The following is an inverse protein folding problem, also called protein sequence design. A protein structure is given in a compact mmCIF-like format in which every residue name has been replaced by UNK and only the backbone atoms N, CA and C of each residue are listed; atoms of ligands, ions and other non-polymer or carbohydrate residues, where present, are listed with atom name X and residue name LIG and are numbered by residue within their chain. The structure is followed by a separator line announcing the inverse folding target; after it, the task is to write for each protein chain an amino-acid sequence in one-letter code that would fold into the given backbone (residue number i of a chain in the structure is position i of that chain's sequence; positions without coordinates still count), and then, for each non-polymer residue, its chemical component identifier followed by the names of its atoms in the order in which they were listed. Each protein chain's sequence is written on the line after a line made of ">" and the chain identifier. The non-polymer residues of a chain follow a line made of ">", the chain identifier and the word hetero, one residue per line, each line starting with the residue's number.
data_IF_287056682462
#
_entry.id   IF_287056682462
#
_cell.length_a   1.000
_cell.length_b   1.000
_cell.length_c   1.000
_cell.angle_alpha   90.00
_cell.angle_beta   90.00
_cell.angle_gamma   90.00
#
_symmetry.space_group_name_H-M   'P 1'
#
loop_
_entity.id
_entity.type
_entity.pdbx_description
1 polymer ?
#
# COMPACT_ATOMS: atom_id res chain seq x y z
N UNK A 1 -48.63 -14.87 43.66
CA UNK A 1 -48.74 -14.33 42.88
C UNK A 1 -47.28 -13.59 42.83
N UNK A 2 -45.98 -14.12 43.54
CA UNK A 2 -44.80 -13.87 43.93
C UNK A 2 -44.08 -14.64 43.76
N UNK A 3 -44.11 -15.87 42.73
CA UNK A 3 -43.08 -16.76 42.12
C UNK A 3 -43.05 -15.91 41.09
N UNK A 4 -43.82 -15.47 40.17
CA UNK A 4 -43.62 -14.29 39.08
C UNK A 4 -42.41 -13.42 39.12
N UNK A 5 -42.46 -12.62 39.90
CA UNK A 5 -41.34 -11.50 40.15
C UNK A 5 -40.00 -11.71 39.88
N UNK A 6 -39.41 -12.87 41.01
CA UNK A 6 -38.39 -13.27 40.90
C UNK A 6 -37.40 -14.18 39.82
N UNK A 7 -38.35 -14.31 38.45
CA UNK A 7 -37.67 -14.77 37.29
C UNK A 7 -36.89 -14.02 36.59
N UNK A 8 -37.04 -12.16 36.32
CA UNK A 8 -36.39 -11.50 35.62
C UNK A 8 -35.67 -10.91 36.14
N UNK A 9 -34.99 -11.00 37.57
CA UNK A 9 -33.75 -10.21 38.14
C UNK A 9 -32.36 -11.79 38.49
N UNK A 10 -32.53 -12.67 38.06
CA UNK A 10 -31.39 -13.66 37.82
C UNK A 10 -30.59 -13.41 37.57
N UNK A 11 -29.57 -13.43 38.03
CA UNK A 11 -28.18 -12.87 37.22
C UNK A 11 -27.38 -13.84 37.11
N UNK A 12 -27.31 -14.63 38.38
CA UNK A 12 -26.38 -15.61 37.81
C UNK A 12 -26.85 -17.40 38.19
N UNK A 13 -26.69 -18.05 37.21
CA UNK A 13 -27.42 -19.80 37.27
C UNK A 13 -26.06 -20.63 37.65
N UNK A 14 -26.12 -21.05 38.42
CA UNK A 14 -25.42 -22.26 39.20
C UNK A 14 -25.62 -23.64 38.76
N UNK A 15 -25.85 -24.52 37.77
CA UNK A 15 -25.61 -26.41 38.18
C UNK A 15 -24.49 -27.12 38.56
N UNK A 16 -23.99 -26.68 39.30
CA UNK A 16 -22.16 -27.33 39.98
C UNK A 16 -23.13 -28.43 40.48
N UNK A 17 -24.38 -29.01 41.24
CA UNK A 17 -24.45 -30.29 41.87
C UNK A 17 -24.66 -31.62 40.66
N UNK A 18 -23.77 -32.26 40.91
CA UNK A 18 -23.51 -33.79 39.66
C UNK A 18 -24.76 -34.50 40.19
N UNK A 19 -25.88 -34.28 40.64
CA UNK A 19 -26.75 -35.40 41.03
C UNK A 19 -28.16 -34.70 40.84
N UNK A 20 -28.72 -33.58 40.23
CA UNK A 20 -29.78 -33.15 39.89
C UNK A 20 -30.55 -34.22 39.12
N UNK A 21 -30.24 -35.22 38.86
CA UNK A 21 -31.10 -36.28 38.01
C UNK A 21 -31.98 -35.34 36.93
N UNK A 22 -31.14 -34.93 36.23
CA UNK A 22 -31.86 -33.65 35.27
C UNK A 22 -31.35 -34.67 34.09
N UNK A 23 -33.00 -34.89 33.49
CA UNK A 23 -33.04 -35.19 32.27
C UNK A 23 -31.94 -34.61 31.10
N UNK A 24 -31.46 -35.73 30.00
CA UNK A 24 -30.50 -34.57 29.24
C UNK A 24 -31.62 -33.79 28.80
N UNK A 25 -31.18 -32.39 28.19
CA UNK A 25 -31.95 -31.68 27.65
C UNK A 25 -31.03 -30.77 27.08
N UNK A 26 -31.50 -29.64 26.29
CA UNK A 26 -31.01 -28.18 25.77
C UNK A 26 -30.95 -27.11 26.47
N UNK A 27 -30.56 -25.93 25.91
CA UNK A 27 -30.28 -24.66 26.25
C UNK A 27 -31.75 -23.68 26.37
N UNK A 28 -32.65 -24.53 26.16
CA UNK A 28 -33.48 -23.24 25.58
C UNK A 28 -34.39 -22.70 26.73
N UNK A 29 -34.15 -23.43 27.93
CA UNK A 29 -34.97 -23.23 29.18
C UNK A 29 -34.34 -21.77 29.49
N UNK A 30 -33.03 -21.69 28.95
CA UNK A 30 -32.18 -20.13 29.39
C UNK A 30 -32.64 -18.74 29.17
N UNK A 31 -33.63 -19.24 27.68
CA UNK A 31 -33.94 -17.70 26.88
C UNK A 31 -34.66 -16.78 27.89
N UNK A 32 -35.18 -17.42 28.96
CA UNK A 32 -36.25 -16.01 29.33
C UNK A 32 -35.20 -14.77 30.22
N UNK A 33 -33.84 -15.70 30.75
CA UNK A 33 -33.10 -15.05 31.95
C UNK A 33 -32.17 -14.08 31.21
N UNK A 34 -32.68 -13.35 30.58
CA UNK A 34 -31.99 -12.02 29.69
C UNK A 34 -30.86 -11.34 30.50
N UNK A 35 -31.55 -11.15 31.72
CA UNK A 35 -30.56 -10.69 32.72
C UNK A 35 -29.32 -11.37 33.46
N UNK A 36 -28.70 -12.47 32.79
CA UNK A 36 -28.36 -13.21 33.17
C UNK A 36 -26.64 -12.57 33.04
N UNK A 37 -25.85 -12.96 33.97
CA UNK A 37 -24.11 -12.27 33.89
C UNK A 37 -23.45 -13.54 33.92
N UNK A 38 -23.61 -14.47 35.07
CA UNK A 38 -23.03 -15.58 34.92
C UNK A 38 -24.07 -16.92 34.74
N UNK A 39 -23.06 -17.94 34.00
CA UNK A 39 -23.54 -18.88 33.53
C UNK A 39 -22.66 -20.48 33.89
N UNK A 40 -22.86 -21.20 34.98
CA UNK A 40 -22.24 -22.46 34.84
C UNK A 40 -22.81 -23.13 34.57
N UNK A 41 -23.35 -24.30 33.73
CA UNK A 41 -23.81 -25.64 33.75
C UNK A 41 -23.19 -26.85 34.56
N UNK A 42 -21.99 -26.92 34.78
CA UNK A 42 -21.69 -27.94 35.27
C UNK A 42 -20.03 -27.64 36.07
N UNK A 43 -19.95 -28.77 37.04
CA UNK A 43 -18.49 -28.48 38.00
C UNK A 43 -17.88 -29.14 37.46
N UNK A 44 -16.47 -28.10 38.26
CA UNK A 44 -14.97 -28.32 37.88
C UNK A 44 -14.43 -29.93 38.25
N UNK A 45 -15.25 -31.10 38.91
CA UNK A 45 -14.83 -31.44 39.29
C UNK A 45 -14.30 -33.20 38.44
N UNK A 46 -12.52 -33.57 38.84
CA UNK A 46 -12.27 -34.12 37.69
C UNK A 46 -12.56 -35.60 37.29
N UNK A 47 -13.38 -35.48 36.20
CA UNK A 47 -14.45 -37.02 35.63
C UNK A 47 -13.82 -38.26 35.33
N UNK A 48 -12.44 -38.83 36.12
CA UNK A 48 -12.17 -40.32 36.40
C UNK A 48 -12.84 -41.47 37.09
N UNK A 49 -14.51 -40.61 38.22
CA UNK A 49 -14.78 -41.80 38.30
C UNK A 49 -16.52 -41.32 38.38
N UNK A 50 -17.30 -40.98 37.73
CA UNK A 50 -18.60 -40.81 37.64
C UNK A 50 -18.96 -41.47 36.43
N UNK A 51 -18.77 -42.21 35.94
CA UNK A 51 -19.97 -42.79 34.87
C UNK A 51 -21.49 -42.56 34.75
N UNK A 52 -22.00 -41.63 34.23
CA UNK A 52 -23.79 -41.48 34.61
C UNK A 52 -24.23 -40.13 35.55
N UNK A 53 -23.45 -39.32 36.00
CA UNK A 53 -23.78 -38.56 36.81
C UNK A 53 -23.22 -37.10 36.75
N UNK A 54 -23.57 -36.46 35.24
CA UNK A 54 -23.17 -35.32 35.54
C UNK A 54 -24.48 -34.61 34.30
N UNK A 55 -24.67 -33.21 34.70
CA UNK A 55 -25.75 -32.83 33.60
C UNK A 55 -25.52 -32.72 32.26
N UNK A 56 -26.37 -33.73 31.52
CA UNK A 56 -26.51 -33.83 30.20
C UNK A 56 -27.06 -32.66 29.38
N UNK A 57 -26.05 -32.20 29.13
CA UNK A 57 -26.65 -30.57 28.38
C UNK A 57 -25.96 -30.91 27.15
N UNK A 58 -26.86 -30.80 26.18
CA UNK A 58 -26.41 -31.19 24.95
C UNK A 58 -26.90 -29.88 23.58
N UNK A 59 -26.43 -29.96 22.54
CA UNK A 59 -27.17 -29.27 20.95
C UNK A 59 -26.07 -28.05 21.21
N UNK A 60 -26.80 -27.01 20.58
CA UNK A 60 -26.18 -25.90 20.59
C UNK A 60 -26.38 -24.56 21.79
N UNK A 61 -25.15 -23.84 21.33
CA UNK A 61 -25.20 -22.06 22.13
C UNK A 61 -26.72 -21.30 21.80
N UNK A 62 -26.83 -21.53 20.67
CA UNK A 62 -27.96 -20.86 19.95
C UNK A 62 -28.92 -19.97 21.45
N UNK A 63 -29.61 -20.78 22.19
CA UNK A 63 -30.49 -20.28 23.04
C UNK A 63 -29.72 -19.28 24.19
N UNK A 64 -28.50 -18.73 24.02
CA UNK A 64 -28.03 -17.58 24.70
C UNK A 64 -27.86 -16.55 23.91
N UNK A 65 -28.18 -16.62 22.55
CA UNK A 65 -28.06 -15.24 21.72
C UNK A 65 -28.65 -13.91 22.07
N UNK A 66 -29.83 -13.99 22.89
CA UNK A 66 -30.24 -12.94 23.00
C UNK A 66 -29.91 -12.45 24.87
N UNK A 67 -28.49 -13.27 25.22
CA UNK A 67 -28.50 -12.74 27.39
C UNK A 67 -27.19 -11.82 26.90
N UNK A 68 -27.32 -10.72 26.10
CA UNK A 68 -26.69 -9.61 25.71
C UNK A 68 -25.61 -9.15 27.25
N UNK A 69 -25.57 -9.47 28.38
CA UNK A 69 -25.27 -9.27 29.84
C UNK A 69 -24.39 -10.65 30.27
N UNK A 70 -24.57 -11.52 29.59
CA UNK A 70 -23.71 -12.27 30.24
C UNK A 70 -22.16 -12.15 30.02
N UNK A 71 -21.59 -12.67 31.17
CA UNK A 71 -20.00 -11.77 31.37
C UNK A 71 -18.90 -13.54 31.18
N UNK A 72 -19.54 -13.92 31.98
CA UNK A 72 -18.83 -15.47 32.70
C UNK A 72 -19.87 -16.64 31.87
N UNK A 73 -19.28 -17.55 30.92
CA UNK A 73 -20.09 -18.74 30.61
C UNK A 73 -19.01 -20.28 30.60
N UNK A 74 -19.36 -21.12 31.04
CA UNK A 74 -18.55 -22.33 31.61
C UNK A 74 -19.75 -23.37 31.43
N UNK A 75 -19.07 -23.71 30.36
CA UNK A 75 -19.85 -25.08 29.59
C UNK A 75 -18.94 -26.34 29.44
N UNK A 76 -17.87 -26.27 30.58
CA UNK A 76 -17.50 -27.52 30.64
C UNK A 76 -18.04 -28.81 31.26
N UNK A 77 -17.87 -29.66 30.28
CA UNK A 77 -18.05 -30.88 31.26
C UNK A 77 -19.32 -31.14 30.51
N UNK A 78 -20.17 -30.67 29.25
CA UNK A 78 -21.26 -31.00 28.64
C UNK A 78 -20.77 -31.42 27.23
N UNK A 79 -22.43 -31.82 26.47
CA UNK A 79 -21.96 -32.48 25.47
C UNK A 79 -22.94 -31.13 24.21
N UNK A 80 -22.39 -30.07 24.71
CA UNK A 80 -22.66 -29.28 23.57
C UNK A 80 -22.18 -28.72 22.33
N UNK A 81 -22.03 -29.29 20.83
CA UNK A 81 -21.35 -29.31 20.12
C UNK A 81 -21.74 -28.08 19.05
N UNK A 82 -21.71 -27.29 18.97
CA UNK A 82 -22.14 -26.32 18.05
C UNK A 82 -22.79 -24.34 18.66
N UNK A 83 -22.75 -23.75 17.72
CA UNK A 83 -23.34 -22.28 18.06
C UNK A 83 -22.58 -21.30 18.68
N UNK A 84 -21.37 -21.56 18.38
CA UNK A 84 -20.40 -20.12 19.14
C UNK A 84 -20.59 -18.81 18.73
N UNK A 85 -20.84 -18.83 17.27
CA UNK A 85 -21.01 -17.78 16.65
C UNK A 85 -22.86 -17.08 16.85
N UNK A 86 -22.84 -17.84 18.21
CA UNK A 86 -24.36 -16.82 18.70
C UNK A 86 -23.95 -16.49 20.19
N UNK A 87 -22.80 -16.67 20.53
CA UNK A 87 -22.34 -16.19 21.85
C UNK A 87 -22.33 -14.45 21.74
N UNK A 88 -22.45 -13.76 22.37
CA UNK A 88 -22.13 -11.96 22.67
C UNK A 88 -21.19 -11.96 23.18
N UNK A 89 -20.87 -10.36 22.45
CA UNK A 89 -19.53 -9.30 22.81
C UNK A 89 -19.23 -9.40 24.16
N UNK A 90 -20.22 -9.26 25.01
CA UNK A 90 -20.04 -9.46 26.77
C UNK A 90 -19.54 -10.57 27.09
N UNK A 91 -19.28 -11.57 26.70
CA UNK A 91 -18.16 -12.68 27.33
C UNK A 91 -17.04 -12.09 27.27
N UNK A 92 -16.31 -12.27 28.62
CA UNK A 92 -14.96 -11.95 29.36
C UNK A 92 -14.60 -13.00 29.28
N UNK A 93 -15.48 -14.34 29.81
CA UNK A 93 -14.89 -15.60 30.52
C UNK A 93 -15.40 -16.60 29.51
N UNK A 94 -14.99 -17.35 28.83
CA UNK A 94 -15.62 -18.81 27.92
C UNK A 94 -14.68 -19.68 28.56
N UNK A 95 -15.08 -20.53 29.23
CA UNK A 95 -14.87 -22.28 29.94
C UNK A 95 -15.37 -23.07 29.25
N UNK A 96 -14.66 -24.32 28.43
CA UNK A 96 -14.91 -25.11 27.68
C UNK A 96 -13.97 -26.30 27.85
N UNK A 97 -14.50 -27.52 27.96
CA UNK A 97 -13.49 -28.55 28.48
C UNK A 97 -13.52 -29.86 26.69
N UNK A 98 -14.55 -29.06 25.90
CA UNK A 98 -14.26 -30.69 24.86
C UNK A 98 -13.15 -29.70 23.68
N UNK A 99 -12.76 -31.50 24.01
CA UNK A 99 -11.18 -31.59 22.79
C UNK A 99 -11.66 -30.95 21.08
N UNK A 100 -13.12 -31.36 20.82
CA UNK A 100 -13.86 -30.61 19.44
C UNK A 100 -13.35 -29.36 19.46
N UNK A 101 -13.66 -28.33 20.32
CA UNK A 101 -13.51 -26.66 20.03
C UNK A 101 -12.08 -26.51 20.20
N UNK A 102 -11.08 -26.87 20.56
CA UNK A 102 -9.89 -26.96 20.63
C UNK A 102 -8.96 -27.32 19.24
N UNK A 103 -9.62 -28.54 18.46
CA UNK A 103 -9.62 -28.73 17.00
C UNK A 103 -10.29 -28.45 16.19
N UNK A 104 -11.08 -27.36 16.57
CA UNK A 104 -11.96 -26.77 14.81
C UNK A 104 -11.19 -25.77 15.32
N UNK A 105 -10.97 -25.18 16.58
CA UNK A 105 -10.41 -23.61 16.49
C UNK A 105 -8.85 -23.48 16.05
N UNK A 106 -8.22 -24.63 16.50
CA UNK A 106 -6.84 -24.89 15.75
C UNK A 106 -6.66 -25.26 14.45
N UNK A 107 -7.89 -25.85 13.36
CA UNK A 107 -7.75 -26.02 12.17
C UNK A 107 -8.70 -24.33 11.38
N UNK A 108 -9.21 -23.92 12.05
CA UNK A 108 -9.66 -22.31 11.26
C UNK A 108 -8.43 -21.76 11.91
N UNK A 109 -7.65 -21.10 12.63
CA UNK A 109 -6.51 -20.94 12.34
C UNK A 109 -5.37 -21.53 11.94
N UNK A 110 -4.88 -22.56 11.24
CA UNK A 110 -4.49 -23.05 10.08
C UNK A 110 -4.45 -22.62 8.56
N UNK A 111 -6.09 -22.52 8.37
CA UNK A 111 -6.58 -22.04 7.22
C UNK A 111 -6.27 -21.02 6.78
N UNK A 112 -6.61 -19.70 8.33
CA UNK A 112 -6.50 -18.56 8.15
C UNK A 112 -4.37 -18.74 7.79
N UNK A 113 -3.98 -18.92 8.60
CA UNK A 113 -2.36 -18.58 8.31
C UNK A 113 -2.28 -19.13 6.92
N UNK A 114 -2.55 -20.36 6.43
CA UNK A 114 -2.25 -20.66 4.75
C UNK A 114 -2.31 -19.98 3.84
N UNK A 115 -3.90 -18.97 3.62
CA UNK A 115 -4.34 -18.34 3.34
C UNK A 115 -3.60 -16.88 3.64
N UNK A 116 -3.16 -16.14 4.59
CA UNK A 116 -2.32 -15.38 4.94
C UNK A 116 -0.83 -15.41 3.90
N UNK A 117 -0.41 -16.81 3.95
CA UNK A 117 1.36 -16.79 3.18
C UNK A 117 0.54 -17.02 2.18
N UNK A 118 -0.41 -17.54 1.08
CA UNK A 118 -0.57 -17.28 -0.41
C UNK A 118 -0.86 -16.23 -0.63
N UNK A 119 -1.06 -15.08 -0.16
CA UNK A 119 -1.85 -13.63 -0.26
C UNK A 119 0.00 -12.67 0.17
N UNK A 120 0.66 -13.13 0.84
CA UNK A 120 1.75 -12.86 0.86
C UNK A 120 2.85 -13.05 -0.47
N UNK A 121 2.75 -14.59 -0.55
CA UNK A 121 3.92 -14.74 -1.94
C UNK A 121 3.11 -13.84 -3.02
N UNK A 122 1.76 -14.41 -3.65
CA UNK A 122 1.52 -13.65 -4.66
C UNK A 122 1.71 -11.85 -4.71
N UNK A 123 1.44 -11.21 -3.18
CA UNK A 123 2.18 -9.44 -3.46
C UNK A 123 3.56 -9.24 -3.29
N UNK A 124 4.65 -10.46 -2.90
CA UNK A 124 5.94 -10.92 -3.58
C UNK A 124 6.14 -11.00 -4.96
N UNK A 125 5.71 -11.80 -5.65
CA UNK A 125 5.35 -11.74 -7.09
C UNK A 125 5.21 -10.31 -7.98
N UNK A 126 3.66 -9.89 -7.33
CA UNK A 126 3.56 -8.71 -8.01
C UNK A 126 4.31 -7.67 -7.80
N UNK A 127 5.06 -7.25 -6.96
CA UNK A 127 6.30 -6.32 -6.08
C UNK A 127 7.20 -6.30 -7.29
N UNK A 128 8.14 -7.67 -6.77
CA UNK A 128 9.10 -8.07 -8.11
C UNK A 128 8.63 -7.60 -9.42
N UNK A 129 7.72 -7.99 -10.37
CA UNK A 129 7.32 -7.67 -11.53
C UNK A 129 7.37 -6.40 -11.51
N UNK A 130 6.81 -5.33 -10.69
CA UNK A 130 6.64 -4.08 -10.72
C UNK A 130 8.33 -3.51 -11.09
N UNK A 131 8.89 -3.89 -9.88
CA UNK A 131 10.90 -3.52 -9.68
C UNK A 131 10.96 -3.71 -11.06
N UNK A 132 11.03 -4.65 -11.71
CA UNK A 132 11.40 -5.29 -13.18
C UNK A 132 11.19 -3.86 -14.20
N UNK A 133 9.78 -4.01 -14.44
CA UNK A 133 9.21 -2.87 -15.18
C UNK A 133 9.66 -1.44 -15.19
N UNK A 134 10.04 -0.99 -13.60
CA UNK A 134 10.35 0.20 -13.47
C UNK A 134 11.96 0.52 -13.80
N UNK A 135 12.83 -0.89 -13.39
CA UNK A 135 14.34 -1.01 -14.15
C UNK A 135 14.84 -0.66 -15.29
N UNK A 136 13.94 -1.37 -16.34
CA UNK A 136 13.67 -1.36 -17.36
C UNK A 136 13.50 -0.20 -18.17
N UNK A 137 12.41 0.70 -17.72
CA UNK A 137 12.08 2.12 -18.39
C UNK A 137 13.22 2.68 -17.52
N UNK A 138 13.63 2.77 -16.45
CA UNK A 138 15.16 3.73 -16.08
C UNK A 138 16.04 3.26 -16.80
N UNK A 139 16.95 1.92 -16.89
CA UNK A 139 17.86 1.62 -18.13
C UNK A 139 17.63 2.25 -19.72
N UNK A 140 16.20 2.63 -20.31
CA UNK A 140 15.54 2.73 -21.24
C UNK A 140 15.73 4.48 -21.19
N UNK A 141 15.36 5.54 -20.23
CA UNK A 141 15.59 7.04 -20.16
C UNK A 141 17.05 6.82 -20.26
N UNK A 142 18.39 6.37 -19.19
CA UNK A 142 19.25 6.61 -19.03
C UNK A 142 19.68 6.46 -20.41
N UNK A 143 19.90 5.47 -21.08
CA UNK A 143 20.27 5.29 -22.85
C UNK A 143 20.03 6.72 -23.34
N UNK A 144 18.91 7.33 -23.42
CA UNK A 144 17.86 8.53 -23.88
C UNK A 144 18.62 9.90 -23.63
N UNK A 145 19.18 9.70 -22.08
CA UNK A 145 19.61 10.75 -21.81
C UNK A 145 21.42 10.94 -21.97
N UNK A 146 22.35 10.07 -22.31
CA UNK A 146 23.48 9.52 -22.84
C UNK A 146 23.55 9.90 -23.92
N UNK A 147 22.40 9.73 -24.78
CA UNK A 147 22.39 9.77 -26.23
C UNK A 147 22.31 11.46 -26.74
N UNK A 148 21.71 12.06 -25.72
CA UNK A 148 21.21 13.66 -25.85
C UNK A 148 22.32 14.49 -25.58
N UNK A 149 23.32 13.86 -24.32
CA UNK A 149 24.04 14.48 -23.63
C UNK A 149 25.47 14.72 -24.79
N UNK A 150 25.48 13.49 -25.26
CA UNK A 150 26.59 13.47 -26.56
C UNK A 150 26.02 13.93 -27.83
N UNK A 151 24.78 14.38 -28.09
CA UNK A 151 24.48 15.21 -29.69
C UNK A 151 25.07 16.69 -29.18
N UNK A 152 24.59 16.76 -27.56
CA UNK A 152 24.69 18.46 -26.96
C UNK A 152 26.48 18.56 -27.23
N UNK A 153 26.99 17.76 -26.74
CA UNK A 153 28.26 17.86 -26.58
C UNK A 153 29.25 17.81 -28.14
N UNK A 154 28.69 17.37 -29.13
CA UNK A 154 28.99 17.84 -30.93
C UNK A 154 28.29 18.68 -30.92
N UNK A 155 27.26 18.61 -30.67
CA UNK A 155 26.84 20.03 -31.37
C UNK A 155 27.33 21.84 -31.67
N UNK A 156 27.81 21.64 -29.87
CA UNK A 156 28.94 22.74 -28.92
C UNK A 156 30.08 22.76 -29.75
N UNK A 157 30.37 21.98 -29.66
CA UNK A 157 32.07 21.59 -30.42
C UNK A 157 32.37 22.52 -31.83
N UNK A 158 31.04 21.93 -32.64
CA UNK A 158 30.97 22.18 -34.21
C UNK A 158 30.91 24.06 -34.11
N UNK A 159 29.89 24.07 -33.03
CA UNK A 159 29.19 25.69 -33.05
C UNK A 159 30.30 26.25 -32.49
N UNK A 160 31.68 25.80 -31.97
CA UNK A 160 33.00 27.09 -31.10
C UNK A 160 34.19 26.90 -32.54
N UNK A 161 33.89 25.57 -33.23
CA UNK A 161 34.78 26.08 -34.36
C UNK A 161 34.42 26.57 -35.38
N UNK A 162 33.03 26.86 -35.71
CA UNK A 162 32.61 27.88 -36.73
C UNK A 162 32.11 29.02 -36.06
N UNK A 163 32.44 29.57 -34.70
CA UNK A 163 32.50 30.77 -33.75
C UNK A 163 34.07 31.25 -34.70
N UNK A 164 34.68 30.48 -34.26
CA UNK A 164 36.47 30.72 -34.60
C UNK A 164 36.74 30.94 -36.04
N UNK A 165 36.36 30.22 -36.44
CA UNK A 165 36.15 30.41 -38.52
C UNK A 165 35.74 31.91 -38.61
N UNK A 166 34.33 32.31 -38.08
CA UNK A 166 33.67 33.57 -38.88
C UNK A 166 34.59 34.10 -38.00
N UNK A 167 34.76 34.70 -36.91
CA UNK A 167 36.02 35.48 -36.00
C UNK A 167 36.97 35.96 -37.01
N UNK A 168 37.75 34.43 -38.15
CA UNK A 168 38.77 34.93 -38.71
C UNK A 168 38.72 35.59 -39.89
N UNK A 169 37.24 34.75 -40.59
CA UNK A 169 37.05 35.75 -41.66
C UNK A 169 36.45 36.63 -41.65
N UNK A 170 36.20 37.19 -40.36
CA UNK A 170 35.39 38.79 -40.28
C UNK A 170 37.27 39.64 -40.43
N UNK A 171 38.08 39.47 -39.59
CA UNK A 171 39.10 39.80 -39.52
C UNK A 171 40.11 39.92 -41.01
N UNK A 172 40.00 38.48 -41.77
CA UNK A 172 40.42 38.94 -43.02
C UNK A 172 39.44 39.79 -44.18
N UNK A 173 38.39 40.12 -44.06
CA UNK A 173 37.39 40.46 -44.64
C UNK A 173 38.03 42.36 -44.43
N UNK A 174 37.66 42.43 -43.20
CA UNK A 174 38.08 43.97 -42.55
C UNK A 174 39.58 44.45 -42.92
N UNK A 175 40.45 43.73 -43.27
CA UNK A 175 41.61 43.83 -43.65
C UNK A 175 41.81 43.80 -44.98
N UNK A 176 40.80 43.25 -45.87
CA UNK A 176 41.05 43.42 -47.51
C UNK A 176 39.93 45.10 -47.62
N UNK A 177 38.93 45.00 -46.85
CA UNK A 177 38.21 46.73 -46.87
C UNK A 177 39.16 48.02 -46.80
N UNK A 178 39.88 47.80 -45.50
CA UNK A 178 40.98 48.55 -45.38
C UNK A 178 42.30 49.14 -46.60
N UNK A 179 42.66 47.95 -47.34
CA UNK A 179 43.38 47.56 -48.18
C UNK A 179 42.43 48.48 -49.39
N UNK A 180 41.50 47.88 -49.81
CA UNK A 180 40.61 48.55 -51.19
C UNK A 180 40.36 50.15 -50.82
N UNK A 181 40.17 50.59 -49.46
CA UNK A 181 39.77 52.08 -49.06
C UNK A 181 41.43 52.75 -49.19
N UNK A 182 42.04 52.14 -49.29
CA UNK A 182 43.67 52.90 -49.32
C UNK A 182 43.96 53.06 -50.72
N UNK A 183 43.89 52.01 -51.65
CA UNK A 183 43.66 51.53 -52.95
C UNK A 183 43.19 52.83 -53.92
N UNK A 184 41.56 53.27 -53.47
CA UNK A 184 40.77 53.72 -53.34
C UNK A 184 40.93 55.51 -53.55
N UNK A 185 41.57 55.56 -52.34
CA UNK A 185 42.25 57.51 -52.00
C UNK A 185 43.36 57.36 -53.03
N UNK A 186 44.20 56.67 -53.31
CA UNK A 186 45.18 56.89 -53.91
C UNK A 186 45.09 56.90 -55.51
N UNK A 187 43.98 56.00 -56.23
CA UNK A 187 43.65 56.38 -57.40
C UNK A 187 42.68 57.64 -57.50
N UNK A 188 41.81 58.04 -56.68
CA UNK A 188 41.64 59.05 -56.27
C UNK A 188 42.30 60.37 -56.82
N UNK A 189 43.56 60.22 -55.71
CA UNK A 189 44.81 61.19 -55.96
C UNK A 189 45.44 61.65 -57.40
N UNK A 190 45.54 60.19 -57.71
CA UNK A 190 45.78 60.25 -59.45
C UNK A 190 45.31 61.03 -60.19
N UNK A 191 43.26 60.81 -60.17
CA UNK A 191 42.72 61.30 -61.03
C UNK A 191 43.07 63.01 -60.61
N UNK A 192 42.77 63.18 -59.61
CA UNK A 192 43.09 64.76 -59.35
C UNK A 192 44.05 65.53 -60.04
N UNK A 193 45.29 64.77 -60.08
CA UNK A 193 46.27 65.38 -60.60
C UNK A 193 46.25 65.27 -62.35
N UNK A 194 45.89 64.34 -62.62
CA UNK A 194 45.79 64.21 -64.19
C UNK A 194 45.03 65.12 -64.82
N UNK A 195 43.49 65.01 -63.94
CA UNK A 195 42.20 66.41 -64.30
C UNK A 195 43.38 68.10 -64.02
N UNK A 196 43.60 68.26 -63.43
CA UNK A 196 44.51 69.58 -63.45
C UNK A 196 45.63 69.62 -64.38
N UNK A 197 46.29 68.25 -65.08
CA UNK A 197 47.30 68.30 -66.11
C UNK A 197 46.76 68.52 -67.21
N UNK A 198 45.39 68.24 -67.39
CA UNK A 198 44.94 68.46 -68.27
C UNK A 198 44.01 69.65 -68.90
N UNK A 199 43.69 70.10 -67.54
CA UNK A 199 43.15 71.87 -67.69
C UNK A 199 43.86 72.58 -67.75
N UNK A 200 45.39 72.32 -67.24
CA UNK A 200 46.47 73.22 -68.08
C UNK A 200 47.36 72.69 -69.66
N UNK A 201 46.83 72.16 -69.69
CA UNK A 201 47.26 72.02 -71.36
C UNK A 201 45.50 72.47 -72.20
N UNK A 202 44.82 72.17 -71.75
CA UNK A 202 43.85 73.39 -72.63
C UNK A 202 43.90 74.71 -72.29
N UNK A 203 44.39 75.31 -71.47
CA UNK A 203 44.47 76.98 -71.07
C UNK A 203 45.74 76.79 -71.83
N UNK A 204 46.98 76.56 -72.26
CA UNK A 204 48.11 76.35 -73.39
C UNK A 204 47.60 76.63 -75.23
N UNK A 205 46.88 75.86 -75.29
CA UNK A 205 46.23 75.92 -76.39
C UNK A 205 44.81 77.34 -76.50
N UNK A 206 44.77 77.89 -75.86
CA UNK A 206 43.67 78.92 -75.96
C UNK A 206 44.36 80.50 -75.92
N UNK A 207 45.82 80.40 -75.73
CA UNK A 207 46.23 81.41 -76.66
C UNK A 207 47.34 81.48 -77.71
#
# INVERSE_FOLDING_TARGET
>A
MTYEKNKFLLRIISLIDNNNNIKPTTLDFLRPFVNLENLSLNSYVNLKQLEGSYNQFYGSLKPLENLSKLKELNISNTDIDSGLEFLSESIEIFRCSTDYYKAKYKLNLQEQLDQSEARNQELKLLSAKQIREFAEKESTFQIQIDFLQNENHTLVGSLAIQLKQNKLTNKQVQSQIGKLKKDKLELQEKLIKSAACIQKLKSQKQT
#
